data_IF_341148192503
#
_entry.id   IF_341148192503
#
_cell.length_a   1.000
_cell.length_b   1.000
_cell.length_c   1.000
_cell.angle_alpha   90.00
_cell.angle_beta   90.00
_cell.angle_gamma   90.00
#
_symmetry.space_group_name_H-M   'P 1'
#
loop_
_entity.id
_entity.type
_entity.pdbx_description
1 polymer ?
#
# COMPACT_ATOMS: atom_id res chain seq x y z
N UNK A 1 11.35 -11.02 11.85
CA UNK A 1 12.36 -10.80 10.84
C UNK A 1 13.64 -10.60 11.35
N UNK A 2 14.60 -11.32 10.39
CA UNK A 2 15.90 -10.90 11.10
C UNK A 2 16.75 -10.04 10.01
N UNK A 3 17.62 -8.87 9.55
CA UNK A 3 17.93 -8.55 8.40
C UNK A 3 19.07 -7.75 9.22
N UNK A 4 20.23 -6.56 8.18
CA UNK A 4 21.40 -6.32 8.66
C UNK A 4 21.02 -4.82 9.18
N UNK A 5 21.75 -4.30 9.81
CA UNK A 5 21.95 -3.41 10.50
C UNK A 5 22.18 -2.23 9.29
N UNK A 6 21.47 -1.09 8.89
CA UNK A 6 21.87 0.19 8.20
C UNK A 6 23.04 0.62 8.27
N UNK A 7 24.04 0.31 7.10
CA UNK A 7 25.62 1.00 7.26
C UNK A 7 26.46 -0.16 7.69
N UNK A 8 25.99 -0.85 8.17
CA UNK A 8 26.87 -2.36 8.96
C UNK A 8 27.00 -3.69 8.52
N UNK A 9 28.39 -4.25 8.64
CA UNK A 9 27.88 -5.57 8.46
C UNK A 9 27.50 -6.62 9.62
N UNK A 10 26.58 -6.12 10.36
CA UNK A 10 26.17 -7.07 11.26
C UNK A 10 24.48 -7.25 11.46
N UNK A 11 23.98 -8.32 11.39
CA UNK A 11 22.71 -8.65 11.90
C UNK A 11 21.93 -8.15 13.50
N UNK A 12 20.41 -7.11 12.87
CA UNK A 12 19.59 -7.06 13.86
C UNK A 12 18.60 -8.24 13.44
N UNK A 13 17.56 -8.49 14.95
CA UNK A 13 16.01 -8.07 14.43
C UNK A 13 15.61 -7.32 14.49
N UNK A 14 14.95 -6.88 13.45
CA UNK A 14 14.33 -5.74 12.81
C UNK A 14 12.98 -5.95 13.29
N UNK A 15 11.93 -6.76 13.43
CA UNK A 15 10.98 -7.20 14.40
C UNK A 15 10.50 -8.63 14.99
N UNK A 16 10.31 -8.67 16.26
CA UNK A 16 9.57 -10.33 16.37
C UNK A 16 8.50 -9.95 17.20
N UNK A 17 6.94 -10.60 17.03
CA UNK A 17 6.03 -10.19 17.91
C UNK A 17 5.23 -11.39 17.81
N UNK A 18 4.07 -12.18 19.22
CA UNK A 18 3.43 -12.82 18.80
C UNK A 18 1.90 -12.40 18.82
N UNK A 19 1.01 -12.74 18.09
CA UNK A 19 -0.33 -11.97 17.74
C UNK A 19 -1.26 -13.49 18.15
N UNK A 20 -2.37 -12.82 18.77
CA UNK A 20 -3.15 -13.65 18.85
C UNK A 20 -4.93 -12.82 18.31
N UNK A 21 -5.31 -14.16 17.33
CA UNK A 21 -6.30 -13.03 16.76
C UNK A 21 -7.32 -14.23 17.04
N UNK A 22 -8.83 -13.35 17.44
CA UNK A 22 -10.40 -14.17 17.53
C UNK A 22 -11.07 -13.06 16.59
N UNK A 23 -12.30 -14.44 16.44
CA UNK A 23 -12.94 -14.77 15.35
C UNK A 23 -14.71 -14.59 15.55
N UNK A 24 -15.39 -13.49 15.13
CA UNK A 24 -16.80 -13.89 15.91
C UNK A 24 -17.63 -13.78 14.56
N UNK A 25 -18.39 -15.19 14.43
CA UNK A 25 -18.93 -14.27 13.03
C UNK A 25 -20.51 -15.03 13.58
N UNK A 26 -21.69 -13.94 13.67
CA UNK A 26 -22.73 -14.68 14.10
C UNK A 26 -23.93 -13.77 12.61
N UNK A 27 -24.13 -15.23 12.77
CA UNK A 27 -25.91 -15.33 11.46
C UNK A 27 -27.34 -15.56 12.47
N UNK A 28 -28.02 -14.34 12.12
CA UNK A 28 -29.00 -14.27 12.38
C UNK A 28 -30.65 -14.47 11.57
N UNK A 29 -30.95 -15.40 11.50
CA UNK A 29 -31.64 -15.78 10.49
C UNK A 29 -30.98 -15.76 9.03
N UNK A 30 -32.07 -14.98 8.27
CA UNK A 30 -32.13 -15.34 6.48
C UNK A 30 -31.49 -13.79 6.54
N UNK A 31 -31.84 -12.77 7.44
CA UNK A 31 -32.06 -11.53 6.66
C UNK A 31 -30.81 -10.56 7.75
N UNK A 32 -29.68 -11.15 8.43
CA UNK A 32 -28.70 -10.75 9.17
C UNK A 32 -27.63 -11.59 9.40
N UNK A 33 -26.85 -10.71 9.23
CA UNK A 33 -25.27 -11.46 9.61
C UNK A 33 -24.28 -10.46 10.44
N UNK A 34 -23.45 -10.83 11.76
CA UNK A 34 -22.69 -9.66 11.96
C UNK A 34 -21.33 -10.79 12.26
N UNK A 35 -20.61 -9.76 12.41
CA UNK A 35 -18.53 -10.51 12.17
C UNK A 35 -17.63 -9.61 13.31
N UNK A 36 -17.08 -9.46 13.60
CA UNK A 36 -15.61 -9.13 14.70
C UNK A 36 -14.71 -9.91 14.47
N UNK A 37 -13.51 -9.27 14.46
CA UNK A 37 -12.40 -9.86 14.78
C UNK A 37 -11.44 -8.98 15.48
N UNK A 38 -10.97 -9.27 16.49
CA UNK A 38 -9.95 -8.79 17.26
C UNK A 38 -8.57 -9.23 17.20
N UNK A 39 -7.48 -8.30 17.20
CA UNK A 39 -6.29 -8.62 17.30
C UNK A 39 -5.52 -8.07 18.34
N UNK A 40 -4.42 -9.13 19.76
CA UNK A 40 -4.11 -8.56 20.41
C UNK A 40 -2.67 -9.20 19.98
N UNK A 41 -1.42 -7.81 19.94
CA UNK A 41 -0.02 -8.32 19.00
C UNK A 41 1.11 -7.56 20.55
N UNK A 42 2.03 -8.20 20.93
CA UNK A 42 3.11 -8.11 21.80
C UNK A 42 4.07 -8.58 20.78
N UNK A 43 5.11 -7.70 21.10
CA UNK A 43 6.40 -7.63 20.42
C UNK A 43 7.27 -6.53 20.24
N UNK A 44 8.30 -6.64 20.04
CA UNK A 44 9.70 -5.96 19.78
C UNK A 44 9.48 -5.35 18.19
N UNK A 45 9.98 -4.11 17.93
CA UNK A 45 9.83 -3.53 16.75
C UNK A 45 10.23 -2.45 16.77
N UNK A 46 11.54 -2.32 15.53
CA UNK A 46 12.41 -1.01 15.82
C UNK A 46 12.76 -0.48 17.08
N UNK A 47 13.43 -1.76 17.92
CA UNK A 47 13.76 -1.16 18.99
C UNK A 47 13.27 -0.90 20.02
N UNK A 48 11.97 -1.11 20.18
CA UNK A 48 10.90 -0.81 20.98
C UNK A 48 9.97 -1.92 21.78
N UNK A 49 9.54 -1.96 22.78
CA UNK A 49 8.30 -3.12 22.70
C UNK A 49 7.23 -2.54 22.79
N UNK A 50 6.26 -3.12 21.42
CA UNK A 50 4.88 -2.61 20.79
C UNK A 50 3.75 -3.59 21.56
N UNK A 51 2.65 -3.01 22.29
CA UNK A 51 1.61 -3.96 22.85
C UNK A 51 0.59 -3.53 22.21
N UNK A 52 -0.52 -3.69 20.99
CA UNK A 52 -1.75 -3.39 20.04
C UNK A 52 -2.29 -4.43 20.56
N UNK A 53 -3.71 -3.38 20.14
CA UNK A 53 -4.76 -4.06 20.82
C UNK A 53 -6.05 -3.54 19.28
N UNK A 54 -6.48 -4.27 18.55
CA UNK A 54 -6.92 -4.09 17.12
C UNK A 54 -8.31 -4.41 17.38
N UNK A 55 -9.41 -3.77 16.85
CA UNK A 55 -10.25 -3.98 16.18
C UNK A 55 -10.52 -3.98 14.45
N UNK A 56 -9.71 -4.93 14.46
CA UNK A 56 -9.27 -5.53 13.12
C UNK A 56 -10.94 -4.97 12.01
N UNK A 57 -11.89 -5.49 12.74
CA UNK A 57 -13.21 -5.28 11.79
C UNK A 57 -14.59 -5.49 12.72
N UNK A 58 -15.73 -5.57 12.48
CA UNK A 58 -17.04 -5.48 13.48
C UNK A 58 -17.63 -4.35 12.48
N UNK A 59 -18.82 -5.41 11.92
CA UNK A 59 -19.85 -5.11 11.46
C UNK A 59 -20.68 -6.07 11.74
N UNK A 60 -22.14 -5.10 10.78
CA UNK A 60 -23.34 -6.10 10.85
C UNK A 60 -23.92 -5.59 9.29
N UNK A 61 -24.37 -7.16 8.84
CA UNK A 61 -25.49 -7.07 7.88
C UNK A 61 -26.64 -7.21 7.80
N UNK A 62 -27.35 -6.37 6.84
CA UNK A 62 -29.10 -7.14 6.50
C UNK A 62 -29.26 -7.37 5.21
N UNK A 63 -29.95 -8.37 4.97
CA UNK A 63 -30.78 -8.97 4.05
C UNK A 63 -32.12 -8.24 3.25
N UNK A 64 -31.86 -7.13 3.04
CA UNK A 64 -33.95 -6.99 2.33
C UNK A 64 -33.90 -7.46 0.97
N UNK A 65 -34.01 -8.37 0.77
CA UNK A 65 -34.46 -9.17 -0.74
C UNK A 65 -33.16 -8.71 -1.65
N UNK A 66 -33.41 -7.86 -2.64
CA UNK A 66 -32.09 -8.12 -3.40
C UNK A 66 -30.92 -6.99 -2.96
N UNK A 67 -31.29 -5.96 -2.09
CA UNK A 67 -30.61 -5.60 -1.37
C UNK A 67 -29.72 -5.36 -0.30
N UNK A 68 -28.48 -5.51 -0.02
CA UNK A 68 -27.76 -5.54 1.50
C UNK A 68 -27.51 -4.70 2.23
N UNK A 69 -27.77 -4.49 2.85
CA UNK A 69 -26.91 -3.15 3.93
C UNK A 69 -26.13 -3.37 4.87
N UNK A 70 -24.82 -3.32 4.80
CA UNK A 70 -23.80 -2.92 6.09
C UNK A 70 -22.76 -2.34 6.49
N UNK A 71 -22.79 -1.93 7.84
CA UNK A 71 -22.27 -0.97 8.72
C UNK A 71 -21.49 -1.28 9.40
N UNK A 72 -20.47 -0.91 9.79
CA UNK A 72 -19.28 -0.52 10.71
C UNK A 72 -17.60 -0.82 10.30
N UNK A 73 -16.70 -1.33 11.13
CA UNK A 73 -15.56 -1.35 10.58
C UNK A 73 -15.16 -2.56 9.60
N UNK A 74 -14.96 -2.21 8.79
CA UNK A 74 -14.72 -3.11 7.16
C UNK A 74 -13.52 -2.68 6.43
N UNK A 75 -12.98 -3.87 5.70
CA UNK A 75 -12.31 -3.53 5.07
C UNK A 75 -12.60 -3.65 3.44
N UNK A 76 -12.30 -3.33 3.18
CA UNK A 76 -13.16 -3.13 1.53
C UNK A 76 -12.28 -2.85 0.43
N UNK A 77 -11.89 -4.06 -0.23
CA UNK A 77 -10.88 -4.28 -1.10
C UNK A 77 -11.83 -4.29 -2.53
N UNK A 78 -10.84 -3.38 -3.60
CA UNK A 78 -11.71 -3.30 -5.40
C UNK A 78 -10.72 -4.08 -5.99
N UNK A 79 -11.07 -4.34 -7.68
CA UNK A 79 -10.14 -4.87 -8.06
C UNK A 79 -10.44 -6.62 -8.17
N UNK A 80 -9.55 -6.86 -9.68
CA UNK A 80 -9.41 -8.34 -9.63
C UNK A 80 -7.89 -8.93 -10.02
N UNK A 81 -7.72 -7.55 -9.89
CA UNK A 81 -5.66 -8.23 -10.07
C UNK A 81 -5.29 -8.46 -8.54
N UNK A 82 -4.26 -9.76 -8.85
CA UNK A 82 -3.66 -10.82 -7.42
C UNK A 82 -2.92 -9.43 -6.60
N UNK A 83 -1.60 -8.87 -7.57
CA UNK A 83 -0.38 -8.47 -6.74
C UNK A 83 -0.55 -6.66 -6.69
N UNK A 84 -1.08 -6.30 -8.19
CA UNK A 84 -1.23 -4.60 -7.86
C UNK A 84 -2.86 -4.50 -8.91
N UNK A 85 -3.71 -3.92 -7.73
CA UNK A 85 -5.30 -3.32 -8.02
C UNK A 85 -5.23 -1.74 -8.22
N UNK A 86 -5.23 -1.55 -9.47
CA UNK A 86 -4.81 -0.10 -9.65
C UNK A 86 -6.43 0.61 -8.74
N UNK A 87 -7.93 -0.22 -9.20
CA UNK A 87 -9.09 0.81 -8.26
C UNK A 87 -9.36 -0.28 -6.38
N UNK A 88 -8.28 -0.59 -5.98
CA UNK A 88 -8.23 -1.10 -4.68
C UNK A 88 -7.95 0.75 -3.70
N UNK A 89 -8.79 1.57 -4.11
CA UNK A 89 -8.30 2.81 -3.39
C UNK A 89 -9.25 3.30 -1.83
N UNK A 90 -10.01 2.14 -0.88
CA UNK A 90 -10.81 2.45 -0.55
C UNK A 90 -10.22 1.93 1.17
N UNK A 91 -9.09 0.97 0.76
CA UNK A 91 -8.52 0.16 2.42
C UNK A 91 -7.27 1.25 2.68
N UNK A 92 -7.29 1.64 3.82
CA UNK A 92 -5.58 2.10 4.21
C UNK A 92 -4.52 0.62 4.39
N UNK A 93 -3.60 0.86 4.49
CA UNK A 93 -2.70 0.07 4.81
C UNK A 93 -1.40 0.41 6.04
N UNK A 94 -1.27 -0.08 6.65
CA UNK A 94 -0.57 -0.15 7.79
C UNK A 94 1.19 -0.78 7.29
N UNK A 95 1.76 -0.36 6.33
CA UNK A 95 3.32 -0.66 5.90
C UNK A 95 4.28 -0.93 7.03
N UNK A 96 3.51 -1.01 8.10
CA UNK A 96 4.91 -0.90 9.72
C UNK A 96 4.69 -2.16 9.68
N UNK A 97 3.31 -2.97 9.64
CA UNK A 97 3.43 -4.25 10.22
C UNK A 97 4.41 -5.25 9.37
N UNK A 98 4.92 -5.93 9.76
CA UNK A 98 6.08 -6.76 8.94
C UNK A 98 5.26 -8.30 8.91
N UNK A 99 4.21 -8.67 8.06
CA UNK A 99 3.57 -10.07 8.07
C UNK A 99 3.94 -10.89 6.61
N UNK A 100 4.39 -12.18 6.94
CA UNK A 100 4.26 -12.99 5.93
C UNK A 100 2.73 -12.94 4.71
N UNK A 101 2.09 -12.71 5.46
CA UNK A 101 0.58 -12.51 4.70
C UNK A 101 0.55 -10.86 4.58
N UNK A 102 0.12 -10.42 3.03
CA UNK A 102 0.01 -8.82 2.68
C UNK A 102 -1.25 -8.82 3.35
N UNK A 103 -2.13 -9.56 3.51
CA UNK A 103 -3.49 -9.17 3.65
C UNK A 103 -3.46 -8.47 5.38
N UNK A 104 -2.38 -8.68 5.82
CA UNK A 104 -2.13 -7.93 7.30
C UNK A 104 -1.66 -6.90 7.23
N UNK A 105 -1.49 -6.29 6.48
CA UNK A 105 -1.35 -4.54 6.34
C UNK A 105 -2.30 -3.74 6.02
N UNK A 106 -3.43 -4.51 5.66
CA UNK A 106 -4.66 -3.77 5.25
C UNK A 106 -5.22 -3.15 6.58
N UNK A 107 -5.72 -1.81 6.88
CA UNK A 107 -6.26 -1.81 7.83
C UNK A 107 -7.97 -1.26 7.77
N UNK A 108 -8.63 -1.26 8.71
CA UNK A 108 -10.58 -0.74 8.16
C UNK A 108 -10.84 0.05 8.80
N UNK A 109 -11.41 0.85 7.69
CA UNK A 109 -12.36 2.26 7.96
C UNK A 109 -13.61 2.00 8.59
N UNK A 110 -14.33 3.00 9.16
CA UNK A 110 -16.11 3.01 9.50
C UNK A 110 -16.47 3.15 8.01
N UNK A 111 -16.92 2.64 7.71
CA UNK A 111 -17.75 2.45 6.50
C UNK A 111 -19.32 1.80 6.07
N UNK A 112 -20.27 2.96 5.68
CA UNK A 112 -21.46 2.06 4.88
C UNK A 112 -21.61 1.52 3.86
N UNK A 113 -21.82 0.65 3.70
CA UNK A 113 -21.80 0.11 2.01
C UNK A 113 -23.59 -0.76 2.02
N UNK A 114 -23.90 -0.56 0.65
CA UNK A 114 -25.14 -1.03 0.15
C UNK A 114 -24.91 -1.38 -1.20
N UNK A 115 -25.27 -2.88 -1.06
CA UNK A 115 -24.91 -3.55 -2.51
C UNK A 115 -26.42 -4.03 -3.27
N UNK A 116 -26.80 -3.77 -4.32
CA UNK A 116 -28.21 -4.15 -5.11
C UNK A 116 -27.40 -5.15 -6.21
N UNK A 117 -28.39 -6.15 -5.54
CA UNK A 117 -28.19 -7.80 -6.58
C UNK A 117 -29.17 -7.99 -7.62
N UNK A 118 -28.87 -7.61 -8.75
CA UNK A 118 -29.65 -7.46 -10.26
C UNK A 118 -29.16 -8.01 -11.16
N UNK A 119 -29.41 -9.52 -11.22
CA UNK A 119 -28.78 -10.48 -12.37
C UNK A 119 -28.86 -9.64 -13.69
N UNK A 120 -27.71 -9.66 -14.67
CA UNK A 120 -26.59 -9.61 -14.37
C UNK A 120 -25.64 -8.75 -13.56
N UNK A 121 -26.16 -8.10 -13.26
CA UNK A 121 -25.63 -6.48 -12.69
C UNK A 121 -25.73 -6.90 -10.74
N UNK A 122 -24.54 -6.06 -10.37
CA UNK A 122 -24.53 -6.06 -9.03
C UNK A 122 -23.78 -4.70 -8.61
N UNK A 123 -24.78 -3.59 -8.09
CA UNK A 123 -24.21 -2.45 -7.38
C UNK A 123 -24.05 -2.03 -6.69
N UNK A 124 -23.10 -1.59 -6.32
CA UNK A 124 -21.80 -1.77 -4.77
C UNK A 124 -21.87 0.25 -4.64
N UNK A 125 -22.63 0.69 -3.66
CA UNK A 125 -22.79 1.74 -3.00
C UNK A 125 -21.67 1.89 -1.45
N UNK A 126 -20.13 2.67 -1.55
CA UNK A 126 -19.85 2.62 -0.53
C UNK A 126 -19.65 4.11 0.42
N UNK A 127 -19.39 4.68 1.18
CA UNK A 127 -19.10 5.77 2.07
C UNK A 127 -18.86 5.40 3.24
N UNK A 128 -17.18 6.11 3.42
CA UNK A 128 -16.76 6.57 4.13
C UNK A 128 -16.48 7.88 4.91
N UNK A 129 -17.13 7.78 6.09
CA UNK A 129 -17.74 9.13 6.57
C UNK A 129 -16.29 9.86 7.39
N UNK A 130 -15.54 9.14 7.89
CA UNK A 130 -14.11 9.32 8.49
C UNK A 130 -12.86 8.88 7.58
N UNK A 131 -12.03 9.72 7.75
CA UNK A 131 -10.42 10.01 6.47
C UNK A 131 -9.76 8.80 7.52
N UNK A 132 -9.02 8.14 6.95
CA UNK A 132 -8.15 6.74 7.79
C UNK A 132 -6.82 7.11 6.72
N UNK A 133 -5.50 7.52 7.06
CA UNK A 133 -4.50 6.97 6.27
C UNK A 133 -3.95 5.46 6.12
N UNK A 134 -3.26 5.33 5.12
CA UNK A 134 -1.93 4.77 5.35
C UNK A 134 -0.92 4.92 5.77
N UNK A 135 -0.07 4.11 6.88
CA UNK A 135 1.06 3.91 7.30
C UNK A 135 2.35 3.80 6.77
N UNK A 136 3.58 4.28 6.61
CA UNK A 136 4.47 4.09 5.86
C UNK A 136 5.46 3.22 6.46
N UNK A 137 6.76 2.84 6.45
CA UNK A 137 7.49 2.36 7.62
C UNK A 137 8.75 3.67 7.43
N UNK A 138 9.24 3.24 8.53
CA UNK A 138 10.23 4.27 9.13
C UNK A 138 11.01 4.52 7.63
N UNK A 139 11.77 5.51 6.66
CA UNK A 139 11.96 6.10 6.20
C UNK A 139 13.08 7.30 6.87
N UNK A 140 14.10 7.48 5.98
CA UNK A 140 15.32 8.61 6.36
C UNK A 140 14.73 9.77 5.39
N UNK A 141 14.89 10.89 6.65
CA UNK A 141 14.41 12.31 5.54
C UNK A 141 15.81 13.30 5.92
N UNK A 142 16.17 13.87 5.01
CA UNK A 142 17.48 14.36 5.16
C UNK A 142 17.43 15.88 6.44
N UNK A 143 18.24 15.72 7.32
CA UNK A 143 18.70 16.59 8.27
C UNK A 143 17.63 16.57 9.40
N UNK A 144 17.64 17.14 10.66
CA UNK A 144 16.45 17.20 11.48
C UNK A 144 15.17 17.54 11.14
N UNK A 145 14.51 16.57 11.10
CA UNK A 145 13.25 16.72 10.46
C UNK A 145 12.21 16.70 11.78
N UNK A 146 11.70 17.74 12.55
CA UNK A 146 10.48 17.78 13.01
C UNK A 146 9.16 17.08 12.74
N UNK A 147 8.92 15.94 12.87
CA UNK A 147 6.99 16.06 12.59
C UNK A 147 6.02 16.97 13.44
N UNK A 148 5.46 17.58 12.49
CA UNK A 148 4.27 18.67 12.75
C UNK A 148 2.69 17.60 13.12
N UNK A 149 1.94 17.89 13.82
CA UNK A 149 0.37 17.41 14.02
C UNK A 149 -0.08 16.91 12.38
N UNK A 150 -0.14 16.25 11.99
CA UNK A 150 -0.99 15.95 10.54
C UNK A 150 -1.92 16.95 10.05
N UNK A 151 -2.31 17.15 8.80
CA UNK A 151 -3.39 17.88 8.47
C UNK A 151 -4.27 17.16 7.80
N UNK A 152 -5.62 16.54 8.84
CA UNK A 152 -6.30 15.87 8.48
C UNK A 152 -7.58 16.45 8.14
N UNK A 153 -8.51 16.38 7.16
CA UNK A 153 -9.98 16.63 7.50
C UNK A 153 -10.80 16.63 8.44
N UNK A 154 -11.50 17.31 8.42
CA UNK A 154 -12.41 17.21 10.11
C UNK A 154 -13.35 16.28 10.32
N UNK A 155 -13.38 15.62 10.88
CA UNK A 155 -14.41 14.36 11.26
C UNK A 155 -15.94 14.79 11.29
N UNK A 156 -16.11 15.10 10.06
CA UNK A 156 -17.54 14.81 9.61
C UNK A 156 -18.07 14.51 8.58
N UNK A 157 -19.30 14.36 8.25
CA UNK A 157 -19.96 14.15 6.86
C UNK A 157 -19.56 14.83 5.49
N UNK A 158 -19.01 15.83 5.43
CA UNK A 158 -19.12 16.93 4.46
C UNK A 158 -18.14 16.10 4.01
N UNK A 159 -16.25 15.83 4.68
CA UNK A 159 -15.28 15.31 4.06
C UNK A 159 -15.46 13.51 4.17
N UNK A 160 -16.61 13.06 3.82
CA UNK A 160 -16.21 11.73 3.75
C UNK A 160 -15.56 11.35 2.31
N UNK A 161 -15.47 10.00 1.92
CA UNK A 161 -15.42 9.57 0.41
C UNK A 161 -16.44 9.00 0.17
N UNK A 162 -17.21 8.98 -0.78
CA UNK A 162 -17.96 7.89 -1.63
C UNK A 162 -17.98 7.28 -2.67
N UNK A 163 -17.97 6.18 -2.95
CA UNK A 163 -17.42 5.04 -4.25
C UNK A 163 -18.64 4.29 -4.56
N UNK A 164 -18.68 3.96 -5.62
CA UNK A 164 -19.60 3.21 -6.44
C UNK A 164 -19.00 2.09 -7.31
N UNK A 165 -19.71 1.17 -7.75
CA UNK A 165 -18.89 0.21 -8.63
C UNK A 165 -20.28 -0.74 -8.91
N UNK A 166 -20.42 -0.57 -10.63
CA UNK A 166 -21.58 -1.80 -11.15
C UNK A 166 -20.48 -2.49 -11.80
N UNK A 167 -20.98 -4.09 -11.47
CA UNK A 167 -20.15 -5.08 -11.59
C UNK A 167 -20.95 -6.15 -12.17
N UNK A 168 -20.65 -6.36 -13.14
CA UNK A 168 -21.14 -7.53 -14.56
C UNK A 168 -20.36 -8.70 -14.50
N UNK A 169 -21.40 -10.18 -14.18
CA UNK A 169 -20.99 -10.85 -14.12
C UNK A 169 -21.77 -12.25 -15.35
N UNK A 170 -20.92 -12.25 -16.19
CA UNK A 170 -21.57 -13.48 -17.50
C UNK A 170 -20.48 -14.94 -16.97
N UNK A 171 -21.39 -15.50 -17.39
CA UNK A 171 -20.69 -16.81 -17.65
C UNK A 171 -19.53 -17.10 -17.95
N UNK A 172 -18.62 -15.85 -18.80
CA UNK A 172 -17.73 -16.73 -19.98
C UNK A 172 -16.73 -15.09 -19.37
N UNK A 173 -16.81 -13.78 -18.31
CA UNK A 173 -15.79 -12.80 -18.42
C UNK A 173 -16.98 -12.18 -17.22
N UNK A 174 -16.44 -11.53 -16.56
CA UNK A 174 -16.41 -10.62 -15.87
C UNK A 174 -16.20 -9.13 -16.00
N UNK A 175 -16.59 -8.05 -15.95
CA UNK A 175 -15.94 -6.56 -15.86
C UNK A 175 -16.85 -5.54 -15.03
N UNK A 176 -16.17 -4.56 -14.51
CA UNK A 176 -16.50 -3.54 -13.38
C UNK A 176 -16.06 -2.60 -13.94
N UNK A 177 -17.25 -1.61 -13.52
CA UNK A 177 -16.69 -0.22 -13.54
C UNK A 177 -17.04 0.64 -12.44
N UNK A 178 -16.04 1.29 -11.90
CA UNK A 178 -15.72 2.12 -10.40
C UNK A 178 -15.08 3.71 -10.00
N UNK A 179 -16.03 4.59 -9.66
CA UNK A 179 -15.95 5.23 -9.19
C UNK A 179 -15.73 5.95 -7.88
N UNK A 180 -14.94 6.74 -7.84
CA UNK A 180 -14.34 7.20 -6.51
C UNK A 180 -14.49 8.56 -5.90
N UNK A 181 -15.13 9.11 -5.09
CA UNK A 181 -14.42 11.13 -5.20
C UNK A 181 -14.29 11.25 -3.45
N UNK A 182 -13.06 11.94 -3.27
CA UNK A 182 -12.89 11.78 -1.79
C UNK A 182 -11.51 11.73 -1.64
N UNK A 183 -10.60 11.23 -0.30
CA UNK A 183 -9.62 11.26 0.11
C UNK A 183 -8.74 10.23 -0.19
N UNK A 184 -7.63 10.12 -0.60
CA UNK A 184 -6.51 9.32 -0.96
C UNK A 184 -6.15 8.49 0.47
N UNK A 185 -6.29 7.16 0.33
CA UNK A 185 -5.30 7.05 1.67
C UNK A 185 -4.12 7.08 1.35
N UNK A 186 -3.08 7.18 1.32
CA UNK A 186 -1.88 7.87 0.99
C UNK A 186 -1.61 8.99 1.10
N UNK A 187 -1.43 9.95 2.40
CA UNK A 187 -0.79 11.00 2.66
C UNK A 187 0.21 11.57 2.29
N UNK A 188 0.39 12.70 1.31
CA UNK A 188 1.73 13.51 1.41
C UNK A 188 2.35 14.01 2.16
N UNK A 189 3.65 14.51 1.81
CA UNK A 189 4.42 15.44 2.81
C UNK A 189 4.05 16.73 2.23
N UNK A 190 3.78 17.70 3.42
CA UNK A 190 4.09 19.33 2.97
C UNK A 190 5.29 20.03 3.93
N UNK A 191 5.54 20.57 3.56
CA UNK A 191 6.80 21.84 4.55
C UNK A 191 5.84 22.33 5.57
N UNK A 192 5.72 23.09 6.33
CA UNK A 192 5.23 23.61 7.68
C UNK A 192 6.16 24.81 7.45
N UNK A 193 7.49 24.89 8.05
CA UNK A 193 8.38 25.66 8.07
C UNK A 193 10.13 25.14 7.68
N UNK A 194 11.33 25.84 7.30
CA UNK A 194 12.29 25.79 7.24
C UNK A 194 13.31 26.74 8.17
N UNK A 195 13.76 26.41 9.21
CA UNK A 195 14.61 27.01 10.22
C UNK A 195 15.70 27.03 9.57
N UNK A 196 16.74 28.19 9.15
CA UNK A 196 17.99 28.26 8.64
C UNK A 196 19.20 28.48 9.72
N UNK A 197 20.16 28.07 10.09
CA UNK A 197 21.12 27.87 11.09
C UNK A 197 21.29 29.36 11.68
N UNK A 198 21.41 29.04 12.45
CA UNK A 198 21.31 30.43 13.93
C UNK A 198 22.60 30.46 14.23
N UNK A 199 22.99 31.23 15.32
CA UNK A 199 24.43 30.96 16.52
C UNK A 199 23.61 30.32 17.40
N UNK A 200 21.95 29.61 17.94
CA UNK A 200 21.83 28.81 18.51
C UNK A 200 21.16 27.73 18.57
N UNK A 201 20.66 27.72 16.92
CA UNK A 201 21.12 26.19 16.05
C UNK A 201 21.78 25.99 14.84
N UNK A 202 22.78 25.24 15.25
CA UNK A 202 23.57 25.53 13.87
C UNK A 202 24.18 25.05 12.22
N UNK A 203 22.89 24.26 12.65
CA UNK A 203 22.60 23.52 11.67
C UNK A 203 20.62 23.30 11.15
N UNK A 204 20.43 23.81 9.61
CA UNK A 204 19.30 24.11 9.09
C UNK A 204 17.74 22.73 9.79
N UNK A 205 16.88 22.99 10.29
CA UNK A 205 15.59 22.38 10.47
C UNK A 205 14.78 22.38 9.43
N UNK A 206 13.72 21.48 9.03
CA UNK A 206 12.66 21.34 8.76
C UNK A 206 11.62 20.82 9.69
N UNK A 207 10.49 21.34 9.32
CA UNK A 207 9.36 20.80 10.27
C UNK A 207 8.16 20.89 9.19
N UNK A 208 8.17 19.42 8.70
CA UNK A 208 7.25 18.67 7.89
C UNK A 208 5.78 18.45 8.73
N UNK A 209 4.69 17.84 7.94
CA UNK A 209 3.44 17.30 8.37
C UNK A 209 2.76 16.14 7.07
N UNK A 210 2.44 15.30 7.66
CA UNK A 210 1.67 14.36 6.53
C UNK A 210 0.22 15.37 6.35
N UNK A 211 -0.49 15.59 4.88
CA UNK A 211 -1.66 16.27 4.68
C UNK A 211 -2.22 15.20 3.72
N UNK A 212 -3.45 14.97 3.98
CA UNK A 212 -4.47 14.65 3.33
C UNK A 212 -4.89 15.33 1.80
N UNK A 213 -5.03 14.84 1.33
CA UNK A 213 -5.53 15.30 -0.14
C UNK A 213 -6.42 14.54 -0.64
N UNK A 214 -7.51 15.23 -1.08
CA UNK A 214 -8.60 15.04 -2.41
C UNK A 214 -8.31 14.26 -3.59
N UNK A 215 -8.93 13.32 -4.28
CA UNK A 215 -8.63 13.07 -5.19
C UNK A 215 -10.18 11.85 -5.86
N UNK A 216 -10.21 11.82 -6.95
CA UNK A 216 -11.28 11.30 -7.84
C UNK A 216 -10.11 10.14 -8.58
N UNK A 217 -11.01 8.74 -8.42
CA UNK A 217 -10.59 7.97 -9.34
C UNK A 217 -11.55 7.00 -10.04
N UNK A 218 -11.74 6.81 -11.41
CA UNK A 218 -12.61 6.32 -12.35
C UNK A 218 -11.61 4.65 -12.99
N UNK A 219 -12.15 4.13 -12.59
CA UNK A 219 -11.66 2.83 -12.66
C UNK A 219 -12.45 1.49 -13.62
N UNK A 220 -12.04 0.61 -14.12
CA UNK A 220 -12.28 -0.14 -14.62
C UNK A 220 -11.98 -1.81 -14.93
N UNK A 221 -12.47 -3.10 -14.33
CA UNK A 221 -11.48 -4.19 -14.48
C UNK A 221 -12.56 -5.09 -15.32
N UNK A 222 -11.72 -6.00 -15.35
CA UNK A 222 -12.06 -7.48 -16.59
C UNK A 222 -11.20 -8.51 -16.19
N UNK A 223 -12.08 -9.75 -16.48
CA UNK A 223 -12.04 -10.92 -16.23
C UNK A 223 -12.45 -11.89 -16.91
N UNK A 224 -11.83 -12.90 -17.49
CA UNK A 224 -11.87 -14.27 -18.32
C UNK A 224 -11.27 -15.34 -18.52
N UNK A 225 -11.56 -16.52 -18.60
CA UNK A 225 -10.59 -17.61 -19.27
C UNK A 225 -10.64 -17.78 -20.32
N UNK A 226 -9.33 -18.09 -21.00
CA UNK A 226 -9.74 -18.56 -22.63
C UNK A 226 -8.15 -19.47 -22.56
N UNK A 227 -8.19 -20.29 -22.93
CA UNK A 227 -7.02 -21.64 -23.57
C UNK A 227 -6.77 -21.96 -22.27
N UNK A 228 -7.48 -22.17 -21.14
CA UNK A 228 -6.87 -22.43 -20.10
C UNK A 228 -6.07 -21.61 -19.05
N UNK A 229 -6.09 -20.53 -19.32
CA UNK A 229 -5.67 -19.23 -18.90
C UNK A 229 -6.36 -18.66 -17.75
N UNK A 230 -6.10 -18.02 -16.70
CA UNK A 230 -6.69 -16.90 -16.51
C UNK A 230 -6.54 -15.78 -16.99
N UNK A 231 -7.23 -14.58 -17.40
CA UNK A 231 -6.89 -13.46 -17.53
C UNK A 231 -7.51 -12.17 -17.61
N UNK A 232 -6.67 -11.52 -16.87
CA UNK A 232 -7.24 -10.19 -15.83
C UNK A 232 -6.46 -8.92 -16.30
N UNK A 233 -7.37 -8.18 -16.23
CA UNK A 233 -7.18 -6.35 -16.72
C UNK A 233 -7.75 -5.28 -15.69
N UNK A 234 -7.30 -4.43 -15.28
CA UNK A 234 -7.44 -3.82 -14.61
C UNK A 234 -7.14 -2.21 -15.50
N UNK A 235 -7.56 -1.06 -14.99
CA UNK A 235 -6.88 0.38 -14.92
C UNK A 235 -8.06 1.34 -14.46
N UNK A 236 -6.99 2.56 -14.13
CA UNK A 236 -7.59 3.43 -13.32
C UNK A 236 -7.17 4.61 -13.61
N UNK A 237 -7.65 6.03 -14.18
CA UNK A 237 -7.49 7.17 -13.70
C UNK A 237 -7.82 7.76 -12.80
N UNK A 238 -6.87 8.21 -11.90
CA UNK A 238 -6.76 9.02 -10.54
C UNK A 238 -6.48 10.79 -10.72
N UNK A 239 -7.01 11.87 -10.23
CA UNK A 239 -6.97 12.74 -10.41
C UNK A 239 -7.43 13.61 -9.42
N UNK A 240 -6.18 14.11 -8.93
CA UNK A 240 -6.27 14.62 -7.45
C UNK A 240 -6.67 16.18 -7.87
N UNK A 241 -7.68 16.60 -6.94
CA UNK A 241 -8.11 18.20 -6.93
C UNK A 241 -7.00 19.04 -6.87
N UNK A 242 -6.41 19.16 -6.41
CA UNK A 242 -4.81 19.98 -6.72
C UNK A 242 -3.60 19.49 -6.88
N UNK A 243 -2.86 19.89 -7.94
CA UNK A 243 -1.84 18.75 -8.88
C UNK A 243 -0.38 20.01 -8.60
N UNK A 244 -0.66 21.01 -8.16
CA UNK A 244 1.04 22.34 -7.97
C UNK A 244 1.61 22.11 -6.80
N UNK A 245 0.48 21.40 -5.71
CA UNK A 245 1.10 21.47 -4.00
C UNK A 245 2.08 20.07 -4.00
N UNK A 246 3.49 20.57 -3.52
CA UNK A 246 4.43 19.10 -2.90
C UNK A 246 3.73 18.03 -2.52
N UNK A 247 2.44 18.00 -1.99
CA UNK A 247 2.33 16.95 -1.11
C UNK A 247 1.40 15.91 -1.73
N UNK A 248 0.78 16.22 -3.15
CA UNK A 248 -0.07 15.92 -4.09
C UNK A 248 0.29 15.25 -5.35
N UNK A 249 0.26 14.03 -5.54
CA UNK A 249 1.05 13.57 -6.66
C UNK A 249 0.05 14.10 -8.20
N UNK A 250 0.99 13.73 -8.93
CA UNK A 250 0.31 13.90 -10.52
C UNK A 250 -0.74 13.51 -11.21
N UNK A 251 -1.90 13.75 -11.84
CA UNK A 251 -3.34 12.86 -12.53
C UNK A 251 -2.07 11.71 -12.79
N UNK A 252 -3.02 10.54 -13.34
CA UNK A 252 -2.09 9.34 -14.08
C UNK A 252 -3.37 8.55 -14.16
N UNK A 253 -2.69 7.51 -14.87
CA UNK A 253 -3.12 6.37 -15.98
C UNK A 253 -2.59 5.10 -15.50
N UNK A 254 -3.26 4.47 -14.34
CA UNK A 254 -2.45 2.96 -14.16
C UNK A 254 -3.08 1.90 -14.71
N UNK A 255 -2.28 0.78 -14.95
CA UNK A 255 -3.41 -0.35 -15.65
C UNK A 255 -2.58 -1.70 -15.13
N UNK A 256 -3.30 -2.40 -15.46
CA UNK A 256 -2.37 -4.18 -14.87
C UNK A 256 -3.21 -5.16 -15.77
N UNK A 257 -2.26 -5.72 -16.27
CA UNK A 257 -2.90 -6.97 -17.52
C UNK A 257 -2.19 -8.22 -17.04
N UNK A 258 -2.89 -9.29 -16.38
CA UNK A 258 -2.28 -10.54 -15.73
C UNK A 258 -2.84 -11.60 -15.93
N UNK A 259 -1.55 -12.39 -16.18
CA UNK A 259 -2.30 -13.73 -16.58
C UNK A 259 -1.86 -15.09 -15.40
N UNK A 260 -2.35 -16.28 -15.70
CA UNK A 260 -2.62 -17.29 -14.47
C UNK A 260 -2.66 -18.30 -14.98
N UNK A 261 -2.63 -19.42 -14.29
CA UNK A 261 -2.34 -20.56 -14.83
C UNK A 261 -2.30 -21.88 -13.68
N UNK A 262 -2.90 -22.67 -13.66
CA UNK A 262 -2.66 -23.81 -12.89
C UNK A 262 -2.51 -25.00 -13.64
N UNK A 263 -1.23 -26.15 -13.70
CA UNK A 263 -0.82 -27.02 -14.42
C UNK A 263 -0.19 -27.93 -12.97
N UNK A 264 -1.18 -29.13 -12.87
CA UNK A 264 -1.04 -30.16 -11.76
C UNK A 264 -0.93 -29.29 -10.39
N UNK A 265 0.10 -29.42 -9.33
CA UNK A 265 0.78 -29.10 -8.61
C UNK A 265 1.25 -27.49 -8.73
N UNK A 266 2.01 -26.99 -10.32
CA UNK A 266 2.38 -25.67 -10.00
C UNK A 266 1.22 -24.91 -10.31
N UNK A 267 1.71 -23.65 -10.05
CA UNK A 267 0.64 -22.19 -10.65
C UNK A 267 1.40 -21.28 -10.90
N UNK A 268 1.14 -20.39 -11.60
CA UNK A 268 1.74 -19.15 -11.92
C UNK A 268 0.93 -17.66 -12.19
N UNK A 269 1.39 -16.79 -11.59
CA UNK A 269 0.70 -15.11 -12.04
C UNK A 269 1.97 -14.62 -12.39
N UNK A 270 1.56 -14.09 -14.22
CA UNK A 270 2.42 -12.91 -14.49
C UNK A 270 1.45 -11.92 -14.82
N UNK A 271 1.68 -10.54 -14.51
CA UNK A 271 1.21 -9.17 -14.47
C UNK A 271 2.37 -8.65 -14.77
N UNK A 272 1.72 -7.70 -15.99
CA UNK A 272 2.35 -7.02 -16.16
C UNK A 272 1.81 -5.04 -16.09
N UNK A 273 2.17 -4.12 -15.31
CA UNK A 273 2.06 -2.81 -14.92
C UNK A 273 2.45 -1.61 -15.44
N UNK A 274 1.69 -0.96 -16.46
CA UNK A 274 1.94 0.21 -16.83
C UNK A 274 1.30 1.32 -16.10
N UNK A 275 1.95 2.64 -16.24
CA UNK A 275 2.00 3.99 -15.70
C UNK A 275 2.21 4.69 -16.71
N UNK A 276 1.17 5.73 -16.58
CA UNK A 276 1.13 6.98 -17.59
C UNK A 276 1.14 7.95 -16.69
N UNK A 277 2.60 9.10 -16.48
CA UNK A 277 1.71 10.58 -15.62
C UNK A 277 1.64 11.71 -16.23
N UNK A 278 0.24 11.74 -16.27
CA UNK A 278 -0.07 13.19 -17.13
C UNK A 278 0.71 14.56 -16.67
N UNK A 279 0.80 15.62 -16.98
CA UNK A 279 1.37 16.94 -16.63
C UNK A 279 2.77 16.60 -16.08
N UNK A 280 3.27 15.55 -16.19
CA UNK A 280 5.02 15.15 -15.90
C UNK A 280 5.67 16.41 -16.66
N UNK A 281 6.79 16.73 -15.64
CA UNK A 281 8.08 17.60 -15.90
C UNK A 281 9.10 16.95 -14.95
N UNK A 282 10.04 16.89 -15.51
CA UNK A 282 11.30 16.72 -15.10
C UNK A 282 11.38 17.29 -13.65
N UNK A 283 11.95 17.16 -12.83
CA UNK A 283 12.44 17.62 -11.26
C UNK A 283 13.83 17.37 -10.77
N UNK A 284 14.75 18.43 -11.30
CA UNK A 284 16.25 18.39 -11.07
C UNK A 284 16.26 18.44 -9.59
N UNK A 285 17.55 17.43 -8.90
CA UNK A 285 17.45 17.10 -8.04
C UNK A 285 18.36 18.94 -7.02
N UNK A 286 18.08 18.69 -5.95
CA UNK A 286 18.61 20.17 -5.23
C UNK A 286 19.51 19.71 -4.18
N UNK A 287 20.30 21.00 -3.72
CA UNK A 287 20.87 20.76 -2.72
C UNK A 287 20.16 19.79 -1.55
N UNK A 288 19.62 20.10 -1.28
CA UNK A 288 18.60 19.37 -0.26
C UNK A 288 18.22 17.58 -0.31
N UNK A 289 18.57 17.53 -1.38
CA UNK A 289 18.69 15.90 -1.80
C UNK A 289 20.04 14.91 -1.90
N UNK A 290 20.76 16.23 -2.36
CA UNK A 290 22.17 15.61 -2.33
C UNK A 290 22.44 15.20 -0.86
N UNK A 291 22.60 16.27 -0.18
CA UNK A 291 22.50 16.62 1.89
C UNK A 291 21.77 14.82 2.35
N UNK A 292 20.92 14.64 1.40
CA UNK A 292 20.03 13.78 2.40
C UNK A 292 20.70 12.55 1.82
N UNK A 293 21.64 12.39 0.77
CA UNK A 293 22.40 10.96 0.93
C UNK A 293 24.00 10.99 1.29
N UNK A 294 24.17 11.96 2.08
CA UNK A 294 25.75 12.39 2.18
C UNK A 294 26.39 13.08 1.12
N UNK A 295 25.89 13.64 0.38
CA UNK A 295 26.70 13.89 -0.79
C UNK A 295 26.73 15.59 -0.45
N UNK A 296 28.14 16.07 -1.23
CA UNK A 296 28.35 17.26 -1.48
C UNK A 296 27.61 17.91 -2.32
N UNK A 297 26.77 19.22 -2.38
CA UNK A 297 25.93 20.12 -3.27
C UNK A 297 26.70 20.41 -4.24
N UNK A 298 26.25 20.43 -5.29
CA UNK A 298 27.11 21.43 -6.79
C UNK A 298 26.99 22.92 -6.35
N UNK A 299 28.18 23.67 -6.79
CA UNK A 299 27.72 25.37 -6.61
C UNK A 299 26.86 25.78 -6.94
N UNK A 300 26.22 24.76 -7.71
CA UNK A 300 24.69 25.73 -8.77
C UNK A 300 23.73 25.09 -7.94
N UNK A 301 23.43 24.27 -7.49
CA UNK A 301 22.73 23.76 -6.15
C UNK A 301 22.45 24.41 -5.06
N UNK A 302 23.92 24.76 -4.30
CA UNK A 302 24.27 25.60 -3.25
C UNK A 302 23.85 26.78 -3.69
N UNK A 303 23.99 27.44 -4.59
CA UNK A 303 23.27 29.08 -5.51
C UNK A 303 21.97 29.01 -5.51
N UNK A 304 21.59 28.09 -5.74
CA UNK A 304 19.88 27.89 -5.64
C UNK A 304 19.21 27.69 -4.49
N UNK A 305 19.75 26.88 -3.53
CA UNK A 305 19.63 26.57 -2.37
C UNK A 305 19.01 27.82 -1.55
N UNK A 306 20.17 28.78 -1.64
CA UNK A 306 20.97 30.34 -0.83
C UNK A 306 19.65 31.33 -1.38
N UNK A 307 19.18 31.29 -2.70
CA UNK A 307 18.75 31.95 -3.25
C UNK A 307 17.13 31.82 -2.84
N UNK A 308 16.44 30.43 -2.69
CA UNK A 308 14.95 30.23 -2.29
C UNK A 308 15.05 28.99 -1.36
N UNK A 309 15.58 29.00 -0.20
CA UNK A 309 15.80 27.78 0.50
C UNK A 309 14.68 26.98 0.65
N UNK A 310 13.44 28.03 0.66
CA UNK A 310 11.85 27.11 1.12
C UNK A 310 11.32 26.33 -0.28
N UNK A 311 11.88 27.16 -1.25
CA UNK A 311 11.41 26.76 -2.61
C UNK A 311 12.27 25.13 -3.07
N UNK A 312 13.54 25.70 -2.76
CA UNK A 312 14.43 24.18 -3.09
C UNK A 312 13.81 23.07 -2.04
N UNK A 313 13.70 23.51 -0.94
CA UNK A 313 12.97 22.32 0.16
C UNK A 313 11.68 21.25 -0.45
N UNK A 314 10.95 22.58 -0.55
CA UNK A 314 9.38 22.07 -1.35
C UNK A 314 9.64 21.61 -1.98
N UNK A 315 10.66 21.88 -3.87
CA UNK A 315 11.13 20.47 -4.72
C UNK A 315 11.29 19.70 -4.36
N UNK A 316 12.36 19.20 -3.36
CA UNK A 316 12.81 18.06 -2.29
C UNK A 316 11.78 17.28 -1.78
N UNK A 317 10.94 17.62 -1.29
CA UNK A 317 9.47 16.86 -0.63
C UNK A 317 9.12 16.45 -2.36
N UNK A 318 8.72 17.33 -2.75
CA UNK A 318 7.79 17.26 -4.13
C UNK A 318 8.59 15.70 -4.93
N UNK A 319 9.80 15.94 -5.28
CA UNK A 319 10.65 14.69 -5.65
C UNK A 319 10.29 13.21 -4.83
N UNK A 320 10.49 13.77 -3.49
CA UNK A 320 10.31 12.34 -2.36
C UNK A 320 8.72 12.32 -2.66
N UNK A 321 7.98 12.96 -2.62
CA UNK A 321 5.91 12.62 -2.83
C UNK A 321 6.05 12.46 -4.32
N UNK A 322 6.73 12.24 -5.43
CA UNK A 322 6.74 11.75 -6.60
C UNK A 322 7.15 10.21 -6.06
N UNK A 323 8.66 9.83 -5.68
CA UNK A 323 9.19 8.82 -5.40
C UNK A 323 8.38 7.45 -4.90
N UNK A 324 7.86 8.20 -3.71
CA UNK A 324 6.45 7.16 -2.71
C UNK A 324 5.01 7.08 -3.48
N UNK A 325 4.95 7.83 -4.13
CA UNK A 325 3.86 7.65 -5.14
C UNK A 325 3.69 7.00 -6.31
N UNK A 326 5.61 6.53 -6.62
CA UNK A 326 6.26 5.68 -8.06
C UNK A 326 5.77 6.89 -9.37
N UNK A 327 5.98 7.84 -9.18
CA UNK A 327 6.05 9.21 -10.25
C UNK A 327 7.62 10.05 -11.14
N UNK A 328 8.86 8.95 -10.62
CA UNK A 328 9.50 9.27 -10.77
C UNK A 328 10.09 9.47 -12.53
N UNK A 329 9.33 8.87 -13.29
CA UNK A 329 9.09 8.90 -14.72
C UNK A 329 7.86 9.08 -15.06
N UNK A 330 7.73 9.82 -16.53
CA UNK A 330 6.28 9.68 -17.03
C UNK A 330 5.67 8.15 -17.82
N UNK A 331 6.20 7.52 -18.04
CA UNK A 331 5.76 6.19 -18.71
C UNK A 331 6.61 5.25 -17.21
N UNK A 332 6.23 4.41 -16.44
CA UNK A 332 6.57 3.77 -15.85
C UNK A 332 6.52 1.97 -16.31
N UNK A 333 7.35 1.08 -16.64
CA UNK A 333 6.62 -0.55 -16.76
C UNK A 333 6.92 -1.42 -15.67
N UNK A 334 6.56 -2.46 -15.15
CA UNK A 334 6.93 -3.27 -14.17
C UNK A 334 6.13 -4.21 -13.90
N UNK A 335 6.84 -5.22 -14.13
CA UNK A 335 6.39 -7.00 -14.18
C UNK A 335 6.51 -7.84 -12.76
N UNK A 336 5.64 -8.62 -12.59
CA UNK A 336 5.45 -9.31 -11.44
C UNK A 336 5.09 -10.82 -11.74
N UNK A 337 5.94 -11.30 -11.09
CA UNK A 337 5.82 -12.92 -11.26
C UNK A 337 5.63 -14.09 -9.89
N UNK A 338 4.55 -14.29 -10.13
CA UNK A 338 4.43 -15.33 -8.45
C UNK A 338 4.23 -16.53 -9.00
N UNK A 339 5.25 -17.53 -8.21
CA UNK A 339 4.94 -19.35 -8.73
C UNK A 339 5.40 -19.36 -7.44
N UNK A 340 3.83 -20.61 -7.33
CA UNK A 340 3.92 -21.27 -6.29
C UNK A 340 3.37 -23.04 -7.07
N UNK A 341 4.21 -23.74 -5.80
CA UNK A 341 4.29 -25.23 -5.81
C UNK A 341 3.80 -25.59 -4.92
N UNK A 342 2.50 -26.84 -4.88
CA UNK A 342 2.25 -27.39 -3.66
C UNK A 342 2.75 -28.85 -3.59
N UNK A 343 3.33 -29.54 -2.95
CA UNK A 343 4.31 -30.79 -2.92
C UNK A 343 4.17 -31.99 -1.51
N UNK A 344 3.93 -32.66 -1.31
CA UNK A 344 4.29 -33.67 -0.54
C UNK A 344 2.64 -33.96 -0.25
N UNK A 345 1.62 -33.92 -0.84
CA UNK A 345 0.15 -33.70 -0.79
C UNK A 345 -0.59 -32.73 0.33
N UNK A 346 0.07 -31.77 -0.55
CA UNK A 346 -0.51 -29.79 0.23
C UNK A 346 -0.08 -29.77 1.08
N UNK A 347 1.13 -30.42 1.69
CA UNK A 347 0.89 -30.59 3.32
C UNK A 347 2.88 -29.54 3.28
N UNK A 348 3.15 -29.23 1.77
CA UNK A 348 4.82 -28.19 1.59
C UNK A 348 4.19 -27.21 0.78
N UNK A 349 3.86 -26.04 0.85
CA UNK A 349 3.86 -25.16 -0.26
C UNK A 349 4.97 -24.18 -0.21
N UNK A 350 5.61 -23.92 -1.58
CA UNK A 350 6.71 -23.25 -1.92
C UNK A 350 6.03 -22.22 -2.79
N UNK A 351 6.43 -20.69 -2.54
CA UNK A 351 6.05 -19.80 -3.11
C UNK A 351 7.47 -18.42 -3.89
N UNK A 352 7.39 -18.17 -4.68
CA UNK A 352 8.13 -17.01 -5.43
C UNK A 352 7.47 -15.75 -5.60
N UNK A 353 7.43 -15.00 -5.41
CA UNK A 353 7.25 -13.53 -5.51
C UNK A 353 8.17 -12.87 -6.13
N UNK A 354 8.60 -12.31 -7.29
CA UNK A 354 9.30 -11.29 -8.10
C UNK A 354 8.32 -10.17 -8.14
N UNK A 355 8.91 -8.90 -8.57
CA UNK A 355 8.66 -7.72 -9.24
C UNK A 355 9.53 -6.81 -9.50
N UNK A 356 9.74 -6.59 -10.88
CA UNK A 356 10.55 -5.49 -11.61
C UNK A 356 10.21 -4.17 -11.78
N UNK A 357 10.56 -2.98 -11.72
CA UNK A 357 10.39 -2.44 -12.31
C UNK A 357 11.67 -1.43 -13.33
N UNK A 358 10.90 -2.02 -15.08
CA UNK A 358 11.84 -1.59 -15.91
C UNK A 358 12.44 -0.12 -16.26
N UNK A 359 11.47 0.31 -15.40
CA UNK A 359 11.91 1.86 -15.82
C UNK A 359 12.61 2.58 -14.66
N UNK A 360 12.67 1.78 -13.35
CA UNK A 360 13.56 2.65 -12.57
C UNK A 360 14.72 1.86 -11.80
N UNK A 361 14.57 0.29 -12.36
CA UNK A 361 15.67 -0.88 -11.90
C UNK A 361 15.17 -1.40 -10.40
N UNK A 362 14.22 -0.66 -9.64
CA UNK A 362 14.00 -1.25 -8.43
C UNK A 362 13.69 -2.94 -8.70
N UNK A 363 13.46 -3.91 -7.80
CA UNK A 363 13.30 -5.24 -8.18
C UNK A 363 13.04 -5.39 -6.46
N UNK A 364 12.16 -6.12 -5.87
CA UNK A 364 11.61 -7.41 -5.29
C UNK A 364 11.71 -8.94 -5.60
N UNK A 365 12.11 -10.07 -4.30
CA UNK A 365 12.35 -11.00 -4.28
C UNK A 365 11.68 -11.43 -3.20
N UNK A 366 10.92 -12.17 -3.05
CA UNK A 366 10.49 -12.63 -1.89
C UNK A 366 9.81 -13.97 -2.05
N UNK A 367 10.96 -15.26 -1.73
CA UNK A 367 10.67 -16.59 -1.73
C UNK A 367 9.85 -16.90 -0.09
N UNK A 368 9.12 -18.14 0.15
CA UNK A 368 8.34 -18.37 1.43
C UNK A 368 7.84 -19.92 0.91
N UNK A 369 8.21 -20.86 1.98
CA UNK A 369 7.86 -21.96 2.27
C UNK A 369 7.15 -22.70 3.58
N UNK A 370 5.85 -22.83 3.29
CA UNK A 370 4.85 -22.86 4.47
C UNK A 370 5.21 -24.85 4.49
N UNK A 371 5.33 -25.17 5.34
CA UNK A 371 4.74 -26.29 6.42
C UNK A 371 4.25 -26.91 7.10
N UNK A 372 3.11 -27.57 6.73
CA UNK A 372 1.90 -28.19 7.73
C UNK A 372 2.66 -29.29 8.63
N UNK A 373 3.00 -28.85 9.71
CA UNK A 373 3.27 -29.74 11.01
C UNK A 373 2.71 -30.89 11.62
N UNK A 374 1.29 -30.50 11.81
CA UNK A 374 0.52 -30.99 12.23
C UNK A 374 -0.95 -30.25 11.71
N UNK A 375 -2.25 -31.05 12.20
CA UNK A 375 -3.98 -30.13 12.02
C UNK A 375 -3.97 -28.90 12.54
N UNK A 376 -3.92 -28.11 12.02
CA UNK A 376 -3.74 -26.76 12.90
C UNK A 376 -2.31 -25.81 13.08
N UNK A 377 -1.30 -26.57 13.08
CA UNK A 377 0.29 -26.12 12.70
C UNK A 377 0.77 -25.92 11.49
N UNK A 378 0.80 -24.87 11.24
CA UNK A 378 1.73 -24.30 10.47
C UNK A 378 3.27 -23.76 10.67
N UNK A 379 4.27 -23.82 10.14
CA UNK A 379 5.50 -23.37 10.16
C UNK A 379 5.98 -22.53 8.74
N UNK A 380 6.15 -21.18 8.75
CA UNK A 380 6.52 -20.49 7.82
C UNK A 380 8.15 -20.04 7.89
N UNK A 381 8.73 -19.91 6.70
CA UNK A 381 10.03 -19.12 6.62
C UNK A 381 10.08 -18.64 5.38
N UNK A 382 10.68 -17.40 5.16
CA UNK A 382 11.04 -16.99 3.57
C UNK A 382 11.65 -15.46 3.88
N UNK A 383 12.22 -14.86 2.77
CA UNK A 383 12.83 -13.98 2.68
C UNK A 383 11.91 -12.74 1.70
N UNK A 384 12.40 -11.25 2.33
CA UNK A 384 11.79 -10.16 1.20
C UNK A 384 12.56 -9.48 1.40
N UNK A 385 12.86 -9.42 -0.65
CA UNK A 385 14.46 -8.85 -0.56
C UNK A 385 14.47 -7.48 -1.51
N UNK A 386 14.73 -5.81 -0.98
CA UNK A 386 14.88 -5.42 -1.94
C UNK A 386 15.35 -4.90 -2.55
N UNK A 387 15.86 -4.37 -3.66
CA UNK A 387 17.03 -3.37 -4.51
C UNK A 387 16.58 -2.86 -5.38
N UNK A 388 17.57 -1.76 -5.65
CA UNK A 388 17.58 -0.61 -6.84
C UNK A 388 18.17 0.37 -6.24
N UNK A 389 18.57 1.18 -7.67
CA UNK A 389 19.08 2.88 -7.42
C UNK A 389 18.96 3.48 -6.01
N UNK A 390 19.77 4.36 -5.65
CA UNK A 390 19.84 4.37 -4.26
C UNK A 390 18.80 5.96 -4.28
N UNK A 391 18.57 6.68 -5.63
CA UNK A 391 17.45 7.63 -5.97
C UNK A 391 16.46 7.00 -6.22
N UNK A 392 15.46 6.02 -5.64
CA UNK A 392 14.22 5.17 -5.78
C UNK A 392 14.19 4.56 -4.50
N UNK A 393 12.81 4.47 -4.43
CA UNK A 393 12.04 3.70 -3.15
C UNK A 393 12.39 2.93 -2.46
N UNK A 394 12.77 1.53 -3.53
CA UNK A 394 13.05 0.21 -3.00
C UNK A 394 14.69 -0.06 -2.65
N UNK A 395 15.83 1.48 -3.29
CA UNK A 395 17.15 1.66 -3.06
C UNK A 395 16.73 2.14 -1.47
N UNK A 396 16.62 3.27 -1.34
CA UNK A 396 16.19 4.18 0.00
C UNK A 396 15.48 2.78 1.60
N UNK A 397 14.80 2.01 1.43
CA UNK A 397 14.33 0.99 1.79
C UNK A 397 14.86 -0.34 1.72
N UNK A 398 15.97 -0.56 1.70
CA UNK A 398 16.41 -1.89 1.31
C UNK A 398 17.13 -2.37 2.78
N UNK A 399 18.26 -1.44 2.68
CA UNK A 399 18.56 -1.70 4.58
C UNK A 399 18.02 -1.96 5.54
N UNK A 400 16.84 -1.03 5.41
CA UNK A 400 15.93 -1.40 6.85
C UNK A 400 14.64 -2.39 6.41
N UNK A 401 14.10 -2.66 5.55
CA UNK A 401 13.12 -3.70 4.96
C UNK A 401 13.64 -5.13 5.07
N UNK A 402 14.89 -5.50 3.83
CA UNK A 402 15.44 -6.46 3.77
C UNK A 402 15.49 -7.63 5.12
N UNK A 403 15.05 -8.81 4.72
CA UNK A 403 14.71 -9.61 6.22
C UNK A 403 14.59 -10.66 5.52
N UNK A 404 14.87 -11.86 6.28
CA UNK A 404 14.73 -13.10 6.77
C UNK A 404 13.53 -12.91 7.55
N UNK A 405 12.53 -14.01 7.38
CA UNK A 405 11.41 -13.96 8.28
C UNK A 405 11.15 -16.09 8.71
N UNK A 406 10.76 -16.37 10.26
CA UNK A 406 10.37 -17.41 10.66
C UNK A 406 8.85 -16.75 11.14
N UNK A 407 7.35 -17.69 10.91
CA UNK A 407 6.42 -17.33 11.52
C UNK A 407 6.02 -19.05 12.16
N UNK A 408 5.49 -19.21 13.10
CA UNK A 408 4.69 -20.26 13.78
C UNK A 408 2.84 -19.71 13.87
N UNK A 409 2.35 -20.59 13.02
CA UNK A 409 0.79 -20.28 13.08
C UNK A 409 0.14 -21.28 13.39
N UNK A 410 -0.38 -21.44 14.62
CA UNK A 410 -1.77 -22.02 15.10
C UNK A 410 -3.18 -21.78 15.19
N UNK A 411 -4.15 -22.59 14.62
CA UNK A 411 -5.39 -22.48 14.82
C UNK A 411 -6.29 -23.37 15.80
N UNK A 412 -7.10 -22.76 16.05
CA UNK A 412 -7.72 -23.16 17.12
C UNK A 412 -9.15 -23.44 17.00
#
# INVERSE_FOLDING_TARGET
YVGKVPDQSVTEIKTGYGELAGKLRLRYSDWADGYGELRLRQGWEGGEVVTAYELREAWAELHLGPVDFRAGRQILAWGRADAFAPTDNLTPRDMRIRSPNEDDARTSNLAFRSVLNLLPLRWELVWLPFFAPSYFPRFSLPGPIEFATPAWPDADFEHGTFATRLDFEFAAAGFSLSYLVGYSTFPGIELVSLQMPSPSQPQPSATVRFHAYRWQVAGADFDTTAGGFGIRAEAALRWPEQNDREYTPLPEIVYVVGLDREIGDFSFVLQYLGRYVLDWTELTETAVDAMARDEQPTAEQLAEFLADPEGTARRALQRKTRMVASQTERLQHSVTLRLAWKLLYETLDIELLGFLNASTLEWLVRPKVVYDVADGIKVAAGGEVYGGPDDTLFGTIDEIQSAGFFELIVHF
#
